data_IF_251130492095
#
_entry.id   IF_251130492095
#
_cell.length_a   1.000
_cell.length_b   1.000
_cell.length_c   1.000
_cell.angle_alpha   90.00
_cell.angle_beta   90.00
_cell.angle_gamma   90.00
#
_symmetry.space_group_name_H-M   'P 1'
#
loop_
_entity.id
_entity.type
_entity.pdbx_description
1 polymer ?
#
# COMPACT_ATOMS: atom_id res chain seq x y z
N UNK A 1 23.36 -0.05 7.47
CA UNK A 1 21.75 -0.18 6.19
C UNK A 1 20.89 -1.42 6.89
N UNK A 2 20.95 -1.72 7.67
CA UNK A 2 20.07 -3.30 8.20
C UNK A 2 18.65 -2.79 8.65
N UNK A 3 18.41 -1.63 8.99
CA UNK A 3 17.31 -1.35 9.76
C UNK A 3 16.05 -1.25 8.65
N UNK A 4 16.15 -0.19 7.19
CA UNK A 4 15.07 -0.26 7.19
C UNK A 4 14.01 -1.62 5.98
N UNK A 5 15.38 -2.72 5.98
CA UNK A 5 15.07 -3.38 5.07
C UNK A 5 13.98 -4.18 6.29
N UNK A 6 14.62 -4.37 7.65
CA UNK A 6 13.71 -5.19 8.85
C UNK A 6 12.27 -3.98 9.15
N UNK A 7 12.30 -3.39 8.92
CA UNK A 7 10.61 -2.17 8.93
C UNK A 7 10.35 -2.92 7.49
N UNK A 8 10.72 -2.51 6.62
CA UNK A 8 9.61 -2.59 5.46
C UNK A 8 9.07 -4.07 5.64
N UNK A 9 10.24 -5.47 5.86
CA UNK A 9 9.16 -6.61 6.02
C UNK A 9 9.06 -6.98 7.16
N UNK A 10 8.88 -6.29 8.46
CA UNK A 10 7.52 -6.21 9.29
C UNK A 10 6.10 -5.63 9.04
N UNK A 11 6.21 -3.92 8.61
CA UNK A 11 5.23 -3.17 7.36
C UNK A 11 4.57 -4.26 6.95
N UNK A 12 5.38 -5.26 5.49
CA UNK A 12 4.53 -6.26 4.49
C UNK A 12 3.80 -7.24 5.41
N UNK A 13 4.50 -7.34 6.49
CA UNK A 13 3.98 -8.88 6.83
C UNK A 13 2.45 -8.08 7.74
N UNK A 14 1.96 -6.84 7.12
CA UNK A 14 1.13 -6.45 7.94
C UNK A 14 0.74 -6.35 9.86
N UNK A 15 2.08 -6.16 10.50
CA UNK A 15 2.49 -6.42 11.86
C UNK A 15 1.71 -5.05 12.57
N UNK A 16 0.57 -5.06 13.20
CA UNK A 16 0.04 -4.09 13.73
C UNK A 16 0.95 -2.99 14.28
N UNK A 17 1.92 -3.40 14.77
CA UNK A 17 2.57 -2.26 15.75
C UNK A 17 3.45 -1.57 14.50
N UNK A 18 3.84 -2.09 13.57
CA UNK A 18 4.51 -1.75 12.57
C UNK A 18 4.05 -0.95 12.04
N UNK A 19 2.79 -0.98 11.44
CA UNK A 19 1.77 0.04 10.93
C UNK A 19 1.79 0.92 11.44
N UNK A 20 1.64 0.75 13.00
CA UNK A 20 1.23 1.99 13.51
C UNK A 20 2.26 3.58 13.60
N UNK A 21 3.48 2.99 13.11
CA UNK A 21 4.69 3.68 13.43
C UNK A 21 4.91 4.29 12.18
N UNK A 22 4.31 3.73 11.09
CA UNK A 22 4.32 4.03 9.58
C UNK A 22 4.81 5.39 9.44
N UNK A 23 3.90 6.71 10.15
CA UNK A 23 3.56 7.88 9.19
C UNK A 23 4.64 8.47 10.59
N UNK A 24 5.00 8.10 11.19
CA UNK A 24 6.64 8.52 11.72
C UNK A 24 7.86 7.72 11.10
N UNK A 25 7.73 7.04 10.57
CA UNK A 25 8.71 6.76 10.03
C UNK A 25 8.78 7.44 8.52
N UNK A 26 7.59 8.03 7.95
CA UNK A 26 7.68 8.04 6.61
C UNK A 26 8.20 9.70 6.81
N UNK A 27 7.43 10.84 8.15
CA UNK A 27 8.28 11.94 8.10
C UNK A 27 9.74 12.25 8.03
N UNK A 28 10.22 11.01 8.20
CA UNK A 28 12.20 10.94 8.18
C UNK A 28 12.67 10.34 7.02
N UNK A 29 11.69 9.65 6.37
CA UNK A 29 12.04 8.53 5.21
C UNK A 29 12.78 9.43 3.93
N UNK A 30 13.85 9.23 3.56
CA UNK A 30 14.30 9.87 2.13
C UNK A 30 13.31 8.75 1.09
N UNK A 31 13.53 9.60 -0.18
CA UNK A 31 13.23 8.96 -1.60
C UNK A 31 13.00 7.32 -1.60
N UNK A 32 14.07 6.78 -1.48
CA UNK A 32 14.44 5.14 -1.20
C UNK A 32 13.73 4.43 -0.46
N UNK A 33 13.22 5.23 0.93
CA UNK A 33 13.14 4.56 1.78
C UNK A 33 11.11 4.82 1.88
N UNK A 34 10.80 5.79 1.81
CA UNK A 34 9.74 5.81 0.83
C UNK A 34 8.80 4.53 0.10
N UNK A 35 9.74 4.76 -0.55
CA UNK A 35 9.78 4.31 -1.80
C UNK A 35 8.93 2.12 -0.94
N UNK A 36 10.15 2.08 -0.49
CA UNK A 36 10.29 0.80 0.56
C UNK A 36 8.66 0.78 1.36
N UNK A 37 8.25 1.87 1.71
CA UNK A 37 7.28 1.96 2.86
C UNK A 37 6.21 1.84 1.60
N UNK A 38 5.91 2.42 0.80
CA UNK A 38 4.72 2.34 0.15
C UNK A 38 4.63 0.79 -0.21
N UNK A 39 5.73 0.30 -0.83
CA UNK A 39 5.94 -1.34 -1.23
C UNK A 39 5.24 -2.17 -0.09
N UNK A 40 5.95 -2.09 0.73
CA UNK A 40 5.39 -2.23 1.94
C UNK A 40 3.96 -2.67 2.63
N UNK A 41 3.45 -1.27 2.22
CA UNK A 41 1.80 -0.90 3.03
C UNK A 41 1.07 -1.42 1.72
N UNK A 42 1.46 -1.49 0.04
CA UNK A 42 1.03 -2.38 -0.72
C UNK A 42 1.05 -3.40 -0.26
N UNK A 43 2.08 -4.17 -0.25
CA UNK A 43 2.08 -5.78 0.41
C UNK A 43 0.90 -6.27 1.53
N UNK A 44 0.92 -5.65 2.47
CA UNK A 44 0.31 -5.13 3.55
C UNK A 44 -1.03 -5.50 3.35
N UNK A 45 -1.74 -4.97 2.45
CA UNK A 45 -3.05 -3.96 2.09
C UNK A 45 -4.12 -5.57 2.41
N UNK A 46 -3.99 -6.20 1.53
CA UNK A 46 -4.17 -7.75 1.47
C UNK A 46 -4.51 -8.70 3.13
N UNK A 47 -3.62 -8.26 3.59
CA UNK A 47 -3.06 -9.02 4.98
C UNK A 47 -3.44 -8.72 6.22
N UNK A 48 -3.71 -6.79 6.53
CA UNK A 48 -4.12 -6.19 7.48
C UNK A 48 -4.75 -5.15 6.78
N UNK A 49 -5.71 -5.39 6.43
CA UNK A 49 -6.35 -4.15 5.13
C UNK A 49 -6.84 -2.64 6.19
N UNK A 50 -7.40 -3.03 7.51
CA UNK A 50 -7.73 -2.33 8.24
C UNK A 50 -6.91 -1.24 8.36
N UNK A 51 -5.77 -1.87 9.12
CA UNK A 51 -4.24 -1.41 9.60
C UNK A 51 -3.73 -0.80 8.74
N UNK A 52 -3.55 -0.79 7.15
CA UNK A 52 -3.32 0.11 6.02
C UNK A 52 -3.85 1.01 6.07
N UNK A 53 -4.98 0.86 5.75
CA UNK A 53 -5.96 2.14 5.38
C UNK A 53 -5.75 3.08 6.79
N UNK A 54 -5.37 2.94 7.94
CA UNK A 54 -5.56 3.39 9.14
C UNK A 54 -4.69 4.57 8.97
N UNK A 55 -3.56 3.66 8.72
CA UNK A 55 -1.71 4.30 8.24
C UNK A 55 -2.03 5.47 7.05
N UNK A 56 -2.43 4.98 6.30
CA UNK A 56 -3.00 5.73 5.00
C UNK A 56 -3.79 7.09 4.86
N UNK A 57 -5.07 6.85 5.79
CA UNK A 57 -5.84 8.20 6.41
C UNK A 57 -4.25 9.30 7.20
N UNK A 58 -3.94 8.84 7.48
CA UNK A 58 -2.73 9.58 8.83
C UNK A 58 -2.04 10.03 7.43
N UNK A 59 -1.16 9.51 6.81
CA UNK A 59 -0.16 9.68 5.94
C UNK A 59 -0.95 10.71 4.72
N UNK A 60 -2.16 10.55 4.36
CA UNK A 60 -3.39 11.51 3.25
C UNK A 60 -3.45 12.87 3.92
N UNK A 61 -3.88 12.94 5.27
CA UNK A 61 -3.93 13.99 6.12
C UNK A 61 -2.25 14.92 6.45
N UNK A 62 -0.98 14.62 6.25
CA UNK A 62 -0.31 14.97 6.44
C UNK A 62 0.70 15.15 5.58
N UNK A 63 1.99 16.15 5.61
CA UNK A 63 2.72 16.49 4.73
C UNK A 63 3.89 15.96 5.00
N UNK A 64 4.08 14.42 3.62
CA UNK A 64 5.69 13.47 3.75
C UNK A 64 5.86 14.15 2.18
N UNK A 65 7.17 14.30 2.56
CA UNK A 65 8.09 15.11 1.35
C UNK A 65 8.08 14.04 0.55
N UNK A 66 8.28 12.72 0.55
CA UNK A 66 8.44 11.57 -0.30
C UNK A 66 7.62 10.70 -0.58
N UNK A 67 6.51 10.71 0.49
CA UNK A 67 5.70 9.41 0.52
C UNK A 67 4.18 10.21 -0.12
N UNK A 68 3.64 9.87 -0.50
CA UNK A 68 2.26 9.60 -1.59
C UNK A 68 1.19 9.38 -1.13
N UNK A 69 0.99 7.70 -0.04
CA UNK A 69 -0.38 7.72 0.21
C UNK A 69 -1.09 6.60 -0.17
N UNK A 70 -2.33 6.76 -0.30
CA UNK A 70 -3.91 6.31 -0.88
C UNK A 70 -3.07 6.38 -2.43
N UNK A 71 -2.65 7.32 -2.92
CA UNK A 71 -2.70 7.58 -4.74
C UNK A 71 -1.93 6.50 -4.93
N UNK A 72 -0.25 5.34 -4.25
CA UNK A 72 0.70 4.94 -4.85
C UNK A 72 0.20 3.30 -4.06
N UNK A 73 -0.01 3.41 -2.81
CA UNK A 73 -0.28 1.86 -2.04
C UNK A 73 -1.44 1.51 -2.38
N UNK A 74 -2.63 2.03 -2.82
CA UNK A 74 -3.42 1.12 -3.25
C UNK A 74 -3.57 0.30 -4.43
N UNK A 75 -2.77 0.91 -5.81
CA UNK A 75 -2.51 0.21 -7.33
C UNK A 75 -1.03 0.08 -7.29
N UNK A 76 0.09 -0.09 -6.39
CA UNK A 76 1.30 0.09 -7.14
C UNK A 76 1.43 -1.47 -7.40
N UNK A 77 1.13 -2.29 -6.68
CA UNK A 77 1.00 -3.72 -7.57
C UNK A 77 0.40 -4.12 -8.59
N UNK A 78 -0.75 -3.13 -9.19
CA UNK A 78 -1.24 -2.88 -10.19
C UNK A 78 -1.09 -2.32 -11.74
N UNK A 79 -0.37 -1.57 -11.41
CA UNK A 79 0.11 -0.15 -12.23
C UNK A 79 1.20 -1.13 -13.25
N UNK A 80 2.06 -1.77 -12.80
CA UNK A 80 2.82 -2.21 -13.72
C UNK A 80 2.73 -4.23 -13.49
N UNK A 81 1.60 -4.39 -14.00
CA UNK A 81 1.38 -5.73 -13.30
C UNK A 81 2.75 -6.91 -13.72
N UNK A 82 3.14 -7.54 -13.09
CA UNK A 82 3.92 -8.56 -12.93
C UNK A 82 3.68 -9.79 -12.71
N UNK A 83 4.54 -10.90 -11.91
CA UNK A 83 4.02 -12.30 -11.65
C UNK A 83 3.13 -11.91 -10.06
N UNK A 84 2.14 -12.17 -10.25
CA UNK A 84 1.47 -12.36 -8.82
C UNK A 84 0.16 -11.31 -9.25
N UNK A 85 0.00 -10.17 -10.10
CA UNK A 85 -0.56 -9.17 -10.16
C UNK A 85 -2.38 -9.71 -10.38
N UNK A 86 -2.35 -10.78 -10.71
CA UNK A 86 -4.00 -11.27 -10.63
C UNK A 86 -4.21 -12.09 -9.22
N UNK A 87 -3.19 -12.15 -8.69
CA UNK A 87 -3.59 -12.58 -7.13
C UNK A 87 -3.49 -11.80 -6.04
N UNK A 88 -2.90 -10.85 -6.30
CA UNK A 88 -2.88 -9.72 -5.32
C UNK A 88 -3.92 -8.80 -5.97
N UNK A 89 -4.92 -8.82 -6.85
CA UNK A 89 -5.52 -7.66 -7.21
C UNK A 89 -7.24 -8.77 -6.31
N UNK A 90 -7.04 -10.10 -7.04
CA UNK A 90 -8.73 -10.61 -6.05
C UNK A 90 -8.55 -10.54 -4.79
N UNK A 91 -7.12 -10.92 -3.74
CA UNK A 91 -7.15 -10.91 -2.67
C UNK A 91 -7.68 -9.61 -1.96
N UNK A 92 -6.66 -8.63 -2.57
CA UNK A 92 -6.68 -6.54 -1.67
C UNK A 92 -8.36 -6.59 -2.54
N UNK A 93 -9.15 -7.10 -3.48
CA UNK A 93 -10.48 -6.20 -3.71
C UNK A 93 -11.25 -6.99 -2.90
N UNK A 94 -11.24 -7.95 -2.67
CA UNK A 94 -11.85 -9.06 -1.47
C UNK A 94 -11.96 -8.40 0.02
N UNK A 95 -10.70 -7.89 0.05
CA UNK A 95 -10.46 -7.48 1.50
C UNK A 95 -10.85 -6.06 1.56
N UNK A 96 -10.61 -5.25 0.65
CA UNK A 96 -11.22 -4.01 0.67
C UNK A 96 -13.12 -3.83 0.92
N UNK A 97 -13.48 -4.89 -0.12
CA UNK A 97 -14.63 -5.10 -0.11
C UNK A 97 -15.13 -4.90 1.71
N UNK A 98 -14.68 -5.75 2.44
CA UNK A 98 -15.03 -6.16 3.90
C UNK A 98 -14.97 -4.93 4.46
N UNK A 99 -14.08 -3.75 4.42
CA UNK A 99 -13.46 -2.47 5.12
C UNK A 99 -14.38 -1.77 4.65
N UNK A 100 -14.96 -1.03 5.80
CA UNK A 100 -16.12 0.14 5.19
C UNK A 100 -15.05 1.38 5.27
N UNK A 101 -14.07 1.59 5.51
CA UNK A 101 -13.11 2.63 4.61
C UNK A 101 -12.61 2.15 3.79
N UNK A 102 -12.37 1.52 2.91
CA UNK A 102 -11.80 0.60 1.42
C UNK A 102 -12.63 1.40 0.17
N UNK A 103 -13.59 2.23 0.58
CA UNK A 103 -13.71 2.17 -0.98
C UNK A 103 -13.47 3.13 -1.89
N UNK A 104 -12.26 4.21 -1.00
CA UNK A 104 -11.39 4.83 -2.16
C UNK A 104 -9.91 4.17 -3.08
N UNK A 105 -9.61 3.30 -2.00
CA UNK A 105 -8.34 2.13 -2.34
C UNK A 105 -8.80 0.71 -3.68
N UNK A 106 -10.07 0.98 -3.50
CA UNK A 106 -11.15 -0.29 -3.97
C UNK A 106 -11.19 0.59 -5.89
N UNK A 107 -11.88 1.57 -5.55
CA UNK A 107 -12.16 2.38 -6.65
C UNK A 107 -11.14 2.45 -7.37
N UNK A 108 -9.88 3.12 -6.62
CA UNK A 108 -8.47 2.86 -7.31
C UNK A 108 -7.89 1.60 -7.95
N UNK A 109 -7.86 0.77 -7.22
CA UNK A 109 -7.29 -0.66 -7.66
C UNK A 109 -8.04 -1.07 -8.60
N UNK A 110 -9.89 -1.04 -8.70
CA UNK A 110 -10.46 -1.62 -9.41
C UNK A 110 -10.01 -0.47 -11.09
N UNK A 111 -10.01 0.75 -11.27
CA UNK A 111 -9.76 1.56 -12.26
C UNK A 111 -8.22 1.48 -13.18
N UNK A 112 -7.59 0.93 -12.11
CA UNK A 112 -6.04 0.50 -12.58
C UNK A 112 -6.13 -0.90 -13.63
N UNK A 113 -6.54 -1.49 -12.70
CA UNK A 113 -6.85 -2.78 -13.15
C UNK A 113 -6.96 -3.25 -14.22
N UNK A 114 -8.33 -2.33 -14.72
CA UNK A 114 -8.97 -2.47 -16.07
C UNK A 114 -8.16 -1.65 -17.32
N UNK A 115 -7.77 -0.86 -16.40
CA UNK A 115 -6.50 -0.04 -17.98
C UNK A 115 -5.45 -0.97 -17.92
N UNK A 116 -5.10 -1.81 -16.87
CA UNK A 116 -3.66 -2.43 -17.08
C UNK A 116 -3.61 -3.86 -17.50
N UNK A 117 -5.19 -4.10 -18.13
CA UNK A 117 -5.56 -5.46 -18.93
C UNK A 117 -5.46 -5.25 -19.97
N UNK A 118 -5.94 -3.77 -20.45
CA UNK A 118 -6.51 -3.36 -21.67
C UNK A 118 -5.01 -3.50 -22.33
N UNK A 119 -3.61 -2.90 -21.74
CA UNK A 119 -2.11 -2.59 -21.95
C UNK A 119 -1.40 -4.09 -22.10
N UNK A 120 -2.20 -5.12 -21.90
CA UNK A 120 -1.55 -6.41 -21.83
C UNK A 120 -2.21 -7.17 -23.25
N UNK A 121 -2.86 -6.56 -24.07
CA UNK A 121 -3.75 -7.10 -25.08
C UNK A 121 -2.78 -6.53 -26.57
#
# INVERSE_FOLDING_TARGET
>A
MADWQYIARKVAAGEKDWLAVVPTLASKANRQQADQLEDALSTALPVNTKGVLSALRILDSGTYPEMRGTDIVCVLKVVKPGKGADTYYANTRLALLDEPIGAECLWNLEGVWEEAKQEQK
#
